data_IF_007893501485
#
_entry.id   IF_007893501485
#
_cell.length_a   1.000
_cell.length_b   1.000
_cell.length_c   1.000
_cell.angle_alpha   90.00
_cell.angle_beta   90.00
_cell.angle_gamma   90.00
#
_symmetry.space_group_name_H-M   'P 1'
#
loop_
_entity.id
_entity.type
_entity.pdbx_description
1 polymer ?
#
# COMPACT_ATOMS: atom_id res chain seq x y z
N UNK A 1 0.28 13.76 -1.64
CA UNK A 1 0.91 12.83 -1.27
C UNK A 1 -0.02 11.40 -1.62
N UNK A 2 0.64 10.33 -2.55
CA UNK A 2 0.19 9.15 -2.67
C UNK A 2 0.66 7.70 -1.94
N UNK A 3 -0.30 7.02 -1.86
CA UNK A 3 0.01 5.76 -1.76
C UNK A 3 -0.67 4.52 -2.56
N UNK A 4 0.77 3.72 -2.76
CA UNK A 4 0.16 2.38 -4.18
C UNK A 4 0.35 1.26 -3.01
N UNK A 5 -0.73 0.38 -3.04
CA UNK A 5 -0.34 -0.98 -2.59
C UNK A 5 -0.10 -1.84 -3.90
N UNK A 6 0.86 -2.44 -3.72
CA UNK A 6 1.36 -3.65 -5.06
C UNK A 6 1.39 -4.83 -4.19
N UNK A 7 0.54 -6.02 -4.84
CA UNK A 7 0.73 -7.23 -4.68
C UNK A 7 1.52 -8.29 -5.73
N UNK A 8 2.14 -9.22 -5.51
CA UNK A 8 3.12 -9.69 -6.13
C UNK A 8 1.68 -10.74 -6.48
N UNK A 9 2.11 -11.46 -7.52
CA UNK A 9 1.03 -12.40 -8.66
C UNK A 9 1.75 -13.44 -8.97
N UNK A 10 1.48 -14.74 -8.17
CA UNK A 10 1.85 -15.76 -8.94
C UNK A 10 1.72 -16.45 -10.34
N UNK A 11 0.04 -15.95 -10.60
CA UNK A 11 0.01 -16.26 -11.68
C UNK A 11 0.80 -15.83 -13.06
N UNK A 12 1.00 -14.63 -12.61
CA UNK A 12 1.70 -13.58 -13.66
C UNK A 12 3.01 -13.41 -13.69
N UNK A 13 4.36 -13.81 -12.10
CA UNK A 13 5.13 -13.70 -11.98
C UNK A 13 5.50 -12.18 -11.64
N UNK A 14 4.55 -11.61 -11.51
CA UNK A 14 4.81 -9.98 -11.47
C UNK A 14 3.73 -9.63 -10.71
N UNK A 15 3.89 -8.08 -10.27
CA UNK A 15 2.97 -7.25 -9.42
C UNK A 15 2.18 -6.79 -9.97
N UNK A 16 1.33 -6.16 -8.91
CA UNK A 16 -0.77 -6.16 -9.24
C UNK A 16 -0.56 -4.88 -8.50
N UNK A 17 -0.60 -3.78 -8.84
CA UNK A 17 -1.67 -2.72 -8.43
C UNK A 17 -2.89 -3.36 -7.64
N UNK A 18 -3.24 -2.98 -6.52
CA UNK A 18 -4.04 -3.69 -5.87
C UNK A 18 -4.94 -2.20 -4.92
N UNK A 19 -4.30 -1.43 -5.18
CA UNK A 19 -4.94 -0.31 -4.21
C UNK A 19 -4.12 1.08 -4.63
N UNK A 20 -4.59 2.40 -4.62
CA UNK A 20 -4.35 3.65 -4.52
C UNK A 20 -4.91 4.95 -4.13
N UNK A 21 -3.99 5.63 -3.44
CA UNK A 21 -5.38 6.77 -2.39
C UNK A 21 -4.17 7.54 -2.21
N UNK A 22 -4.42 9.22 -1.96
CA UNK A 22 -3.87 10.20 -1.96
C UNK A 22 -4.09 10.09 -0.34
N UNK A 23 -2.67 10.64 0.53
CA UNK A 23 -2.88 11.11 1.74
C UNK A 23 -2.31 12.63 1.92
N UNK A 24 -2.82 12.97 3.06
CA UNK A 24 -2.40 14.36 4.15
C UNK A 24 -1.10 13.84 4.39
N UNK A 25 -1.19 13.48 5.75
CA UNK A 25 0.11 13.27 6.60
C UNK A 25 0.92 12.19 6.07
N UNK A 26 2.24 11.69 5.56
CA UNK A 26 2.71 10.60 5.60
C UNK A 26 3.30 10.40 6.32
N UNK A 27 3.98 10.53 7.12
CA UNK A 27 4.48 10.70 8.73
C UNK A 27 3.34 9.68 9.52
N UNK A 28 2.57 10.31 9.87
CA UNK A 28 1.29 8.87 10.20
C UNK A 28 1.03 8.17 9.88
N UNK A 29 0.90 8.16 8.47
CA UNK A 29 0.39 6.82 7.62
C UNK A 29 1.30 5.90 7.69
N UNK A 30 2.63 6.54 7.38
CA UNK A 30 3.94 5.29 7.83
C UNK A 30 3.97 4.70 8.75
N UNK A 31 3.99 5.36 10.08
CA UNK A 31 3.80 4.94 11.52
C UNK A 31 2.94 4.12 11.02
N UNK A 32 1.79 4.10 10.94
CA UNK A 32 1.01 3.10 10.66
C UNK A 32 1.00 1.78 10.41
N UNK A 33 1.52 2.03 8.90
CA UNK A 33 1.97 0.60 8.09
C UNK A 33 3.15 0.32 8.75
N UNK A 34 4.20 0.85 9.37
CA UNK A 34 5.15 -0.12 9.97
C UNK A 34 4.98 -0.67 10.92
N UNK A 35 3.76 0.01 12.16
CA UNK A 35 3.63 -0.82 13.34
C UNK A 35 2.82 -2.13 12.56
N UNK A 36 1.41 -2.15 11.62
CA UNK A 36 1.17 -2.95 11.02
C UNK A 36 1.81 -4.14 10.53
N UNK A 37 2.59 -3.56 10.39
CA UNK A 37 4.42 -4.66 9.50
C UNK A 37 4.48 -5.54 10.56
N UNK A 38 4.92 -4.59 11.74
CA UNK A 38 5.80 -5.30 12.72
C UNK A 38 5.00 -6.23 13.52
N UNK A 39 4.08 -6.09 13.65
CA UNK A 39 2.91 -6.82 14.33
C UNK A 39 2.00 -7.44 13.79
N UNK A 40 2.23 -7.64 12.36
CA UNK A 40 1.78 -8.69 11.70
C UNK A 40 0.32 -8.87 11.61
N UNK A 41 -0.69 -7.41 11.53
CA UNK A 41 -1.61 -6.94 11.30
C UNK A 41 -1.95 -6.61 10.12
N UNK A 42 -3.42 -7.81 9.22
CA UNK A 42 -3.36 -7.40 8.18
C UNK A 42 -3.95 -6.15 7.60
N UNK A 43 -3.77 -5.94 6.34
CA UNK A 43 -4.22 -4.80 5.81
C UNK A 43 -5.52 -5.26 5.09
N UNK A 44 -6.40 -4.79 5.22
CA UNK A 44 -7.87 -4.96 4.14
C UNK A 44 -8.00 -4.33 3.22
N UNK A 45 -7.98 -4.65 2.05
CA UNK A 45 -8.37 -3.97 0.64
C UNK A 45 -9.20 -4.11 -0.34
N UNK A 46 -10.22 -3.29 -0.12
CA UNK A 46 -11.74 -3.53 -0.91
C UNK A 46 -11.52 -2.92 -2.15
N UNK A 47 -12.14 -4.41 -2.98
CA UNK A 47 -11.87 -3.90 -4.04
C UNK A 47 -13.42 -3.47 -4.89
N UNK A 48 -14.40 -3.23 -3.94
CA UNK A 48 -15.72 -2.75 -4.40
C UNK A 48 -16.09 -1.16 -3.64
N UNK A 49 -16.63 -0.55 -4.93
CA UNK A 49 -17.20 0.46 -4.70
C UNK A 49 -17.63 0.80 -3.32
N UNK A 50 -18.30 -0.25 -2.75
CA UNK A 50 -18.98 -0.46 -1.91
C UNK A 50 -18.56 -0.38 -0.49
N UNK A 51 -18.44 -0.32 0.36
CA UNK A 51 -17.52 -0.39 1.66
C UNK A 51 -17.83 -1.35 2.47
N UNK A 52 -17.02 -2.56 1.96
CA UNK A 52 -17.68 -4.02 2.37
C UNK A 52 -16.58 -4.51 2.98
N UNK A 53 -16.81 -4.75 4.53
CA UNK A 53 -16.00 -5.24 5.75
C UNK A 53 -15.03 -6.43 5.21
N UNK A 54 -15.68 -7.26 4.29
CA UNK A 54 -15.26 -8.35 3.73
C UNK A 54 -13.86 -8.83 2.57
N UNK A 55 -13.60 -7.11 2.20
CA UNK A 55 -12.28 -7.22 1.62
C UNK A 55 -11.12 -8.66 2.04
N UNK A 56 -10.09 -7.80 0.85
CA UNK A 56 -9.11 -9.18 0.82
C UNK A 56 -7.89 -8.70 1.52
N UNK A 57 -8.01 -9.35 2.68
CA UNK A 57 -6.66 -9.51 3.53
C UNK A 57 -5.28 -9.80 3.28
N UNK A 58 -4.15 -8.81 3.50
CA UNK A 58 -3.07 -8.97 2.88
C UNK A 58 -2.14 -8.58 4.16
N UNK A 59 -0.74 -9.35 4.13
CA UNK A 59 0.18 -8.51 5.38
C UNK A 59 1.34 -7.91 4.34
N UNK A 60 1.38 -6.58 5.00
CA UNK A 60 2.90 -6.19 4.47
C UNK A 60 4.18 -6.40 4.94
N UNK A 61 4.19 -6.95 3.55
CA UNK A 61 5.92 -7.42 3.62
C UNK A 61 6.91 -6.20 3.36
N UNK A 62 6.81 -4.98 3.12
CA UNK A 62 7.86 -3.76 2.58
C UNK A 62 7.30 -2.97 2.34
N UNK A 63 7.96 -1.66 3.08
CA UNK A 63 7.23 -0.28 2.40
C UNK A 63 8.77 0.53 2.10
N UNK A 64 8.22 1.61 0.71
CA UNK A 64 9.12 1.97 0.57
C UNK A 64 8.69 3.66 0.34
N UNK A 65 9.62 4.10 0.13
CA UNK A 65 9.14 5.78 0.16
C UNK A 65 9.99 6.34 -1.27
N UNK A 66 9.01 6.58 -1.89
CA UNK A 66 9.61 6.95 -3.45
C UNK A 66 9.90 8.45 -3.70
N UNK A 67 11.07 9.28 -4.06
CA UNK A 67 10.83 10.79 -3.55
C UNK A 67 11.29 11.09 -5.53
N UNK A 68 10.32 12.14 -6.26
CA UNK A 68 10.57 11.99 -7.35
C UNK A 68 11.81 12.82 -7.54
N UNK A 69 12.33 12.61 -8.78
CA UNK A 69 13.78 13.14 -9.23
C UNK A 69 13.86 14.33 -9.62
N UNK A 70 12.75 14.89 -9.73
CA UNK A 70 12.65 16.33 -10.35
C UNK A 70 11.36 16.88 -9.01
N UNK A 71 11.79 17.91 -7.99
CA UNK A 71 11.05 18.26 -7.67
C UNK A 71 9.81 19.07 -8.15
N UNK A 72 8.57 19.05 -8.15
CA UNK A 72 7.06 19.58 -8.64
C UNK A 72 6.58 19.03 -9.32
N UNK A 73 6.87 17.92 -9.95
CA UNK A 73 5.89 17.18 -10.86
C UNK A 73 4.97 16.13 -10.56
N UNK A 74 6.03 15.17 -9.98
CA UNK A 74 4.96 14.22 -9.33
C UNK A 74 5.35 14.31 -7.71
N UNK A 75 4.09 14.27 -6.66
CA UNK A 75 4.69 14.14 -5.60
C UNK A 75 4.85 13.15 -4.87
N UNK A 76 5.65 13.06 -3.96
CA UNK A 76 6.13 11.92 -2.93
C UNK A 76 5.10 10.85 -3.21
N UNK A 77 5.89 9.31 -3.19
CA UNK A 77 5.13 8.24 -3.06
C UNK A 77 4.97 6.80 -2.28
N UNK A 78 4.47 6.59 -1.50
CA UNK A 78 4.96 5.25 -0.49
C UNK A 78 3.97 4.10 -0.99
N UNK A 79 5.37 2.96 -1.76
CA UNK A 79 4.37 1.75 -2.14
C UNK A 79 4.85 1.21 -0.81
N UNK A 80 3.44 0.23 -0.96
CA UNK A 80 3.51 -0.74 0.37
C UNK A 80 3.14 -2.02 -0.72
N UNK A 81 4.77 -3.13 -0.32
CA UNK A 81 4.57 -4.17 -0.94
C UNK A 81 3.29 -5.23 0.19
N UNK A 82 2.98 -6.04 -0.67
CA UNK A 82 1.63 -6.91 0.50
C UNK A 82 1.56 -8.33 -0.41
N UNK A 83 1.78 -9.17 0.93
CA UNK A 83 1.51 -10.86 0.65
C UNK A 83 -0.06 -11.42 0.64
N UNK A 84 -0.45 -12.53 0.18
CA UNK A 84 -1.83 -13.09 0.96
C UNK A 84 -1.17 -13.06 2.19
N UNK A 85 -2.27 -13.48 2.80
CA UNK A 85 -2.42 -14.06 4.24
C UNK A 85 -2.86 -15.38 4.17
#
# INVERSE_FOLDING_TARGET
MHIRIVGFSDRYDDYKLLGYTEVENISEVFKTLDYMRKNEIPLIINTNDVIDTDGEEYYIDSITIVFPKVSGEIGSCITVYVEDV
#
